data_IF_359713922103
#
_entry.id   IF_359713922103
#
_cell.length_a   1.000
_cell.length_b   1.000
_cell.length_c   1.000
_cell.angle_alpha   90.00
_cell.angle_beta   90.00
_cell.angle_gamma   90.00
#
_symmetry.space_group_name_H-M   'P 1'
#
loop_
_entity.id
_entity.type
_entity.pdbx_description
1 polymer ?
#
# COMPACT_ATOMS: atom_id res chain seq x y z
N UNK A 1 -7.90 13.26 -1.34
CA UNK A 1 -7.05 12.55 -0.07
C UNK A 1 -6.63 13.39 1.34
N UNK A 2 -6.67 13.19 2.29
CA UNK A 2 -6.07 13.28 3.53
C UNK A 2 -5.25 12.85 3.96
N UNK A 3 -4.50 13.42 4.99
CA UNK A 3 -3.32 12.94 5.56
C UNK A 3 -4.13 12.53 7.02
N UNK A 4 -3.78 11.01 7.51
CA UNK A 4 -4.12 10.48 8.65
C UNK A 4 -2.85 9.88 9.12
N UNK A 5 -2.76 9.92 10.68
CA UNK A 5 -2.08 8.72 11.42
C UNK A 5 -2.07 7.61 11.09
N UNK A 6 -3.45 7.39 10.74
CA UNK A 6 -3.92 6.05 10.60
C UNK A 6 -4.07 5.15 9.68
N UNK A 7 -3.65 6.01 8.19
CA UNK A 7 -3.43 5.44 7.00
C UNK A 7 -2.69 4.66 6.41
N UNK A 8 -1.69 4.28 7.17
CA UNK A 8 -1.15 3.07 7.03
C UNK A 8 -1.58 1.43 7.65
N UNK A 9 -2.49 1.88 8.88
CA UNK A 9 -2.88 1.05 10.00
C UNK A 9 -4.21 0.30 9.23
N UNK A 10 -4.66 1.36 8.35
CA UNK A 10 -6.07 1.30 7.45
C UNK A 10 -5.68 0.14 6.31
N UNK A 11 -4.82 0.54 5.73
CA UNK A 11 -4.07 -0.09 4.31
C UNK A 11 -4.03 -1.39 4.76
N UNK A 12 -2.92 -1.38 6.06
CA UNK A 12 -2.58 -2.78 6.52
C UNK A 12 -3.45 -4.13 6.92
N UNK A 13 -4.84 -3.09 7.34
CA UNK A 13 -6.32 -4.30 7.49
C UNK A 13 -6.64 -4.17 6.66
N UNK A 14 -7.02 -3.67 5.68
CA UNK A 14 -7.36 -4.20 4.39
C UNK A 14 -6.54 -5.19 4.02
N UNK A 15 -5.88 -5.48 3.67
CA UNK A 15 -4.60 -6.38 3.06
C UNK A 15 -4.66 -7.45 4.14
N UNK A 16 -4.82 -7.46 5.43
CA UNK A 16 -4.83 -8.47 6.07
C UNK A 16 -5.99 -9.34 5.84
N UNK A 17 -7.22 -8.73 6.16
CA UNK A 17 -8.66 -9.09 5.82
C UNK A 17 -8.83 -10.10 4.82
N UNK A 18 -8.44 -9.42 3.49
CA UNK A 18 -8.06 -10.13 2.18
C UNK A 18 -7.66 -11.55 2.24
N UNK A 19 -6.09 -11.24 2.53
CA UNK A 19 -5.47 -12.72 3.29
C UNK A 19 -5.96 -13.34 3.73
N UNK A 20 -6.77 -13.18 4.29
CA UNK A 20 -7.63 -14.14 5.71
C UNK A 20 -8.46 -14.62 5.22
N UNK A 21 -9.05 -14.33 4.19
CA UNK A 21 -10.25 -15.11 3.15
C UNK A 21 -9.37 -15.81 2.14
N UNK A 22 -8.04 -15.85 2.19
CA UNK A 22 -7.32 -16.57 0.83
C UNK A 22 -7.42 -15.88 -0.51
N UNK A 23 -7.32 -15.04 -0.50
CA UNK A 23 -7.29 -13.97 -1.88
C UNK A 23 -6.20 -14.37 -3.08
N UNK A 24 -6.55 -14.36 -3.79
CA UNK A 24 -5.30 -15.48 -4.73
C UNK A 24 -4.53 -14.50 -5.49
N UNK A 25 -4.91 -13.14 -5.66
CA UNK A 25 -3.76 -11.86 -6.13
C UNK A 25 -4.53 -10.56 -5.19
N UNK A 26 -3.27 -10.17 -4.85
CA UNK A 26 -3.51 -8.37 -4.82
C UNK A 26 -2.95 -7.29 -5.75
N UNK A 27 -4.13 -6.95 -6.44
CA UNK A 27 -3.52 -5.48 -6.89
C UNK A 27 -3.31 -3.77 -6.27
N UNK A 28 -2.89 -3.82 -5.78
CA UNK A 28 -2.60 -2.70 -4.69
C UNK A 28 -1.52 -1.16 -5.96
N UNK A 29 -3.14 0.01 -5.68
CA UNK A 29 -2.61 1.56 -6.32
C UNK A 29 -1.65 1.87 -5.58
N UNK A 30 -0.21 1.96 -5.80
CA UNK A 30 0.38 2.70 -4.91
C UNK A 30 1.01 3.86 -5.32
N UNK A 31 2.10 4.53 -4.91
CA UNK A 31 2.02 6.01 -5.39
C UNK A 31 3.66 5.80 -6.13
N UNK A 32 3.90 7.27 -6.87
CA UNK A 32 4.73 7.16 -8.19
C UNK A 32 5.96 7.65 -7.07
N UNK A 33 7.11 7.16 -6.52
CA UNK A 33 8.42 7.15 -5.61
C UNK A 33 8.31 6.88 -4.20
N UNK A 34 7.47 5.60 -4.65
CA UNK A 34 7.40 4.98 -3.13
C UNK A 34 8.56 3.78 -2.20
N UNK A 35 9.05 4.94 -1.59
CA UNK A 35 10.22 4.89 -0.84
C UNK A 35 10.66 4.91 0.62
N UNK A 36 11.05 4.65 1.18
CA UNK A 36 11.31 4.80 2.74
C UNK A 36 11.61 5.87 3.56
N UNK A 37 12.45 6.32 2.19
CA UNK A 37 12.94 7.71 2.43
C UNK A 37 12.25 8.86 1.78
N UNK A 38 11.07 9.01 1.28
CA UNK A 38 10.36 10.17 0.46
C UNK A 38 9.66 11.12 1.53
N UNK A 39 10.28 12.13 1.12
CA UNK A 39 9.92 13.30 1.94
C UNK A 39 8.41 13.51 2.10
N UNK A 40 8.09 13.07 0.84
CA UNK A 40 6.15 13.41 0.37
C UNK A 40 5.35 12.11 1.01
N UNK A 41 4.61 12.59 1.85
CA UNK A 41 3.82 11.60 2.92
C UNK A 41 2.98 10.75 2.31
N UNK A 42 2.18 11.11 1.64
CA UNK A 42 1.98 9.90 0.65
C UNK A 42 2.76 8.49 -0.15
N UNK A 43 3.62 8.93 -0.81
CA UNK A 43 4.85 8.33 -1.08
C UNK A 43 5.46 6.78 -0.29
N UNK A 44 5.91 8.12 1.40
CA UNK A 44 6.48 6.91 1.95
C UNK A 44 5.26 6.23 2.93
N UNK A 45 3.73 6.83 3.07
CA UNK A 45 2.64 5.79 3.54
C UNK A 45 2.66 4.74 2.38
N UNK A 46 2.52 4.72 0.83
CA UNK A 46 2.84 3.83 0.22
C UNK A 46 3.33 2.47 0.45
N UNK A 47 4.80 3.37 0.90
CA UNK A 47 6.31 2.20 1.01
C UNK A 47 6.13 1.50 1.90
N UNK A 48 5.13 1.71 3.18
CA UNK A 48 4.97 1.12 4.53
C UNK A 48 3.48 -0.33 3.99
N UNK A 49 2.65 0.09 3.18
CA UNK A 49 2.04 -0.75 2.89
C UNK A 49 2.58 -1.60 1.84
N UNK A 50 3.13 -1.25 1.20
CA UNK A 50 4.12 -2.15 -0.09
C UNK A 50 4.46 -3.08 0.48
N UNK A 51 5.67 -2.45 2.00
CA UNK A 51 6.15 -3.08 2.61
C UNK A 51 5.62 -4.68 3.07
N UNK A 52 4.43 -4.28 3.95
CA UNK A 52 3.38 -5.12 4.60
C UNK A 52 2.94 -6.00 3.08
N UNK A 53 2.51 -5.80 2.06
CA UNK A 53 2.53 -7.01 1.04
C UNK A 53 3.03 -7.63 0.71
N UNK A 54 4.91 -6.98 0.42
CA UNK A 54 5.50 -8.45 0.45
C UNK A 54 6.16 -9.36 1.36
N UNK A 55 4.99 -9.05 2.74
CA UNK A 55 5.46 -10.27 3.66
C UNK A 55 4.48 -11.10 3.50
N UNK A 56 3.53 -10.44 3.27
CA UNK A 56 2.01 -11.62 2.86
C UNK A 56 1.93 -12.68 2.52
N UNK A 57 2.69 -13.52 1.68
CA UNK A 57 2.51 -14.34 1.16
C UNK A 57 1.48 -14.56 -0.31
N UNK A 58 1.03 -13.46 -0.75
CA UNK A 58 0.22 -13.31 -1.91
C UNK A 58 0.71 -12.79 -3.26
N UNK A 59 0.36 -13.00 -4.13
CA UNK A 59 0.54 -12.93 -5.39
C UNK A 59 0.79 -11.23 -5.76
N UNK A 60 1.46 -10.62 -5.83
CA UNK A 60 0.63 -9.13 -5.96
C UNK A 60 1.53 -8.16 -7.11
N UNK A 61 0.66 -7.32 -7.45
CA UNK A 61 1.18 -6.15 -8.23
C UNK A 61 1.20 -5.04 -7.66
N UNK A 62 2.02 -3.78 -8.15
CA UNK A 62 1.75 -2.74 -7.56
C UNK A 62 1.93 -1.48 -8.65
N UNK A 63 0.51 -0.90 -8.36
CA UNK A 63 0.61 0.17 -9.83
C UNK A 63 0.70 1.12 -8.93
N UNK A 64 2.18 2.61 -9.55
CA UNK A 64 2.44 3.46 -8.69
C UNK A 64 1.72 4.26 -9.93
N UNK A 65 0.57 4.89 -9.61
CA UNK A 65 -0.05 6.03 -10.42
C UNK A 65 0.70 7.17 -9.71
N UNK A 66 0.37 8.45 -10.29
CA UNK A 66 1.07 10.29 -10.19
C UNK A 66 -0.12 10.49 -9.73
N UNK A 67 -0.19 11.93 -10.62
CA UNK A 67 -1.39 12.59 -10.54
C UNK A 67 -2.56 12.42 -11.18
N UNK A 68 -3.96 12.40 -10.89
CA UNK A 68 -4.80 12.32 -11.99
C UNK A 68 -4.91 13.55 -12.76
N UNK A 69 -5.36 13.84 -13.39
CA UNK A 69 -6.10 15.05 -14.41
C UNK A 69 -7.20 15.47 -14.04
#
# INVERSE_FOLDING_TARGET
AHESPDRVREHITAVDAAVAVGVERIVYVSFQGAAPDATFTFARDHWHTEAHIRTADVRHTFLRDNWYL
#
